data_IF_763283201552
#
_entry.id   IF_763283201552
#
_cell.length_a   1.000
_cell.length_b   1.000
_cell.length_c   1.000
_cell.angle_alpha   90.00
_cell.angle_beta   90.00
_cell.angle_gamma   90.00
#
_symmetry.space_group_name_H-M   'P 1'
#
loop_
_entity.id
_entity.type
_entity.pdbx_description
1 polymer ?
#
# COMPACT_ATOMS: atom_id res chain seq x y z
N UNK A 1 -11.05 -29.90 2.99
CA UNK A 1 -11.80 -28.12 3.17
C UNK A 1 -10.56 -27.53 4.12
N UNK A 2 -9.41 -26.93 3.10
CA UNK A 2 -8.11 -26.35 3.75
C UNK A 2 -8.87 -25.04 4.99
N UNK A 3 -8.38 -25.09 6.33
CA UNK A 3 -8.97 -23.81 7.24
C UNK A 3 -7.68 -22.35 6.72
N UNK A 4 -8.15 -22.02 5.62
CA UNK A 4 -7.34 -20.66 5.89
C UNK A 4 -8.03 -19.90 6.83
N UNK A 5 -6.32 -19.60 7.71
CA UNK A 5 -6.09 -18.91 8.96
C UNK A 5 -6.17 -17.38 8.26
N UNK A 6 -6.96 -17.12 8.29
CA UNK A 6 -7.26 -15.16 8.15
C UNK A 6 -5.95 -14.97 9.09
N UNK A 7 -4.32 -14.74 8.15
CA UNK A 7 -3.79 -13.95 9.19
C UNK A 7 -4.23 -12.35 9.72
N UNK A 8 -3.81 -11.90 10.91
CA UNK A 8 -4.42 -10.54 11.54
C UNK A 8 -3.97 -9.37 10.40
N UNK A 9 -5.21 -8.72 9.99
CA UNK A 9 -4.57 -7.46 9.28
C UNK A 9 -4.24 -6.63 9.83
N UNK A 10 -2.77 -6.14 9.40
CA UNK A 10 -2.01 -5.68 9.79
C UNK A 10 -1.63 -4.41 8.72
N UNK A 11 -1.58 -3.11 9.51
CA UNK A 11 -0.73 -1.80 8.35
C UNK A 11 0.30 -1.20 8.20
N UNK A 12 0.93 -1.64 6.86
CA UNK A 12 2.10 -1.34 6.76
C UNK A 12 2.02 0.41 5.95
N UNK A 13 3.86 0.63 6.83
CA UNK A 13 3.88 2.16 6.21
C UNK A 13 4.85 1.98 4.39
N UNK A 14 4.94 2.26 3.32
CA UNK A 14 5.86 2.31 2.52
C UNK A 14 6.59 3.55 1.78
N UNK A 15 7.81 3.37 2.06
CA UNK A 15 8.61 5.13 1.87
C UNK A 15 9.62 4.36 0.45
N UNK A 16 9.17 5.42 -0.62
CA UNK A 16 9.23 5.36 -2.15
C UNK A 16 8.14 4.44 -2.49
N UNK A 17 6.51 4.60 -2.46
CA UNK A 17 5.58 4.06 -2.34
C UNK A 17 5.33 4.21 -4.29
N UNK A 18 5.64 5.00 -4.58
CA UNK A 18 5.29 5.69 -6.08
C UNK A 18 5.99 5.17 -7.25
N UNK A 19 7.05 3.87 -7.09
CA UNK A 19 8.04 3.77 -7.64
C UNK A 19 8.56 2.35 -7.25
N UNK A 20 9.48 1.80 -8.24
CA UNK A 20 10.16 0.80 -8.27
C UNK A 20 9.50 -0.89 -7.18
N UNK A 21 10.80 -1.10 -6.03
CA UNK A 21 10.41 -2.07 -5.53
C UNK A 21 8.70 -1.47 -4.12
N UNK A 22 9.58 0.14 -4.09
CA UNK A 22 8.22 0.17 -3.28
C UNK A 22 7.20 0.42 -3.45
N UNK A 23 6.32 0.47 -4.95
CA UNK A 23 5.46 0.14 -5.29
C UNK A 23 5.24 -1.02 -5.51
N UNK A 24 6.39 -2.03 -5.75
CA UNK A 24 5.94 -3.62 -5.43
C UNK A 24 5.31 -4.04 -4.23
N UNK A 25 6.27 -3.57 -3.50
CA UNK A 25 5.60 -4.26 -1.75
C UNK A 25 4.18 -3.39 -1.82
N UNK A 26 3.66 -2.46 -1.92
CA UNK A 26 2.51 -1.75 -1.42
C UNK A 26 1.52 -2.88 -2.37
N UNK A 27 1.85 -2.89 -3.62
CA UNK A 27 1.11 -4.17 -4.50
C UNK A 27 0.88 -5.39 -3.41
N UNK A 28 1.57 -6.47 -3.52
CA UNK A 28 1.79 -7.19 -2.58
C UNK A 28 1.15 -7.05 -1.26
N UNK A 29 1.53 -6.41 -0.35
CA UNK A 29 0.59 -6.15 0.51
C UNK A 29 -0.57 -6.13 1.05
N UNK A 30 -1.08 -4.87 0.05
CA UNK A 30 -2.46 -5.01 -0.53
C UNK A 30 -3.64 -6.34 -1.33
N UNK A 31 -2.55 -6.74 -1.95
CA UNK A 31 -3.06 -8.47 -2.68
C UNK A 31 -3.05 -9.37 -1.40
N UNK A 32 -2.06 -9.10 0.01
CA UNK A 32 -2.46 -10.03 1.06
C UNK A 32 -3.41 -9.44 2.03
N UNK A 33 -3.84 -8.18 1.46
CA UNK A 33 -5.10 -7.71 2.47
C UNK A 33 -4.69 -6.87 3.74
N UNK A 34 -3.57 -6.36 3.56
CA UNK A 34 -3.35 -5.30 4.48
C UNK A 34 -3.53 -3.68 4.03
N UNK A 35 -3.93 -3.08 4.86
CA UNK A 35 -3.66 -1.45 4.71
C UNK A 35 -2.34 -1.06 4.57
N UNK A 36 -2.08 -0.38 3.85
CA UNK A 36 -1.09 0.57 3.50
C UNK A 36 -0.81 2.06 3.51
N UNK A 37 0.14 2.47 4.34
CA UNK A 37 0.04 4.03 3.84
C UNK A 37 1.86 4.41 3.29
N UNK A 38 1.31 5.08 2.24
CA UNK A 38 2.30 5.32 1.18
C UNK A 38 3.09 6.74 1.55
N UNK A 39 4.25 6.97 1.50
CA UNK A 39 5.34 7.82 1.24
C UNK A 39 6.28 7.74 0.18
N UNK A 40 5.74 9.10 -0.53
CA UNK A 40 7.07 9.93 -1.59
C UNK A 40 6.53 11.02 -1.23
N UNK A 41 7.55 12.13 -2.47
CA UNK A 41 7.61 13.16 -2.31
C UNK A 41 5.88 13.86 -3.25
N UNK A 42 5.84 13.19 -3.98
CA UNK A 42 4.77 13.41 -5.29
C UNK A 42 3.37 12.93 -4.83
N UNK A 43 2.37 14.07 -4.00
CA UNK A 43 0.93 14.19 -3.95
C UNK A 43 0.04 13.16 -4.80
N UNK A 44 0.41 13.42 -6.05
CA UNK A 44 -0.34 13.10 -7.16
C UNK A 44 -0.60 11.84 -7.53
N UNK A 45 1.58 11.54 -7.50
CA UNK A 45 1.81 10.04 -7.79
C UNK A 45 1.02 9.12 -6.68
N UNK A 46 0.96 9.47 -5.71
CA UNK A 46 0.43 8.58 -4.47
C UNK A 46 -0.86 8.42 -4.48
N UNK A 47 -1.51 9.69 -4.75
CA UNK A 47 -3.13 9.15 -4.89
C UNK A 47 -3.68 8.29 -6.00
N UNK A 48 -2.92 8.65 -7.41
CA UNK A 48 -2.99 7.50 -8.52
C UNK A 48 -2.50 6.34 -7.99
N UNK A 49 -1.84 5.80 -7.04
CA UNK A 49 -1.38 4.45 -6.66
C UNK A 49 -2.14 4.17 -5.67
N UNK A 50 -2.80 5.15 -4.69
CA UNK A 50 -3.55 4.85 -3.61
C UNK A 50 -5.11 4.46 -4.06
N UNK A 51 -5.46 4.89 -5.24
CA UNK A 51 -6.99 4.55 -5.72
C UNK A 51 -6.86 3.43 -6.40
N UNK A 52 -5.68 2.89 -7.25
CA UNK A 52 -5.45 1.77 -7.38
C UNK A 52 -5.35 0.20 -6.66
N UNK A 53 -4.84 0.43 -5.01
CA UNK A 53 -4.89 -0.28 -4.64
C UNK A 53 -6.22 -0.55 -4.40
N UNK A 54 -6.81 0.78 -3.67
CA UNK A 54 -8.53 0.26 -2.88
C UNK A 54 -9.18 -0.23 -4.69
N UNK A 55 -8.88 0.51 -5.53
CA UNK A 55 -10.22 -0.33 -6.32
C UNK A 55 -9.72 -1.90 -6.94
N UNK A 56 -8.52 -2.53 -6.52
CA UNK A 56 -8.06 -3.18 -6.85
C UNK A 56 -8.13 -4.55 -5.68
N UNK A 57 -8.06 -4.51 -4.58
CA UNK A 57 -7.55 -4.62 -3.36
C UNK A 57 -9.01 -4.34 -2.19
N UNK A 58 -9.81 -5.01 -1.45
CA UNK A 58 -10.06 -4.42 -0.65
C UNK A 58 -9.28 -3.99 1.23
N UNK A 59 -8.80 -3.13 1.11
CA UNK A 59 -7.82 -2.34 1.61
C UNK A 59 -7.74 -0.85 1.68
N UNK A 60 -7.87 -0.03 2.67
CA UNK A 60 -6.96 0.99 2.50
C UNK A 60 -5.76 1.44 2.48
N UNK A 61 -5.46 2.26 1.65
CA UNK A 61 -4.73 3.63 1.70
C UNK A 61 -4.67 4.79 1.50
N UNK A 62 -3.32 5.02 2.49
CA UNK A 62 -3.46 6.95 3.15
C UNK A 62 -2.25 6.92 2.42
N UNK A 63 -2.35 8.57 1.75
CA UNK A 63 -1.65 8.82 1.42
C UNK A 63 -0.86 9.80 2.06
N UNK A 64 0.77 9.76 2.83
CA UNK A 64 1.41 10.55 3.40
C UNK A 64 2.49 11.09 2.67
N UNK A 65 2.46 12.44 1.55
CA UNK A 65 3.55 12.98 0.87
C UNK A 65 4.69 13.97 2.40
N UNK A 66 5.97 12.92 1.98
CA UNK A 66 7.21 13.72 2.55
C UNK A 66 8.22 13.70 1.81
N UNK A 67 9.20 14.29 2.39
CA UNK A 67 10.53 13.98 1.77
C UNK A 67 10.91 13.25 3.37
N UNK A 68 12.32 12.54 3.44
CA UNK A 68 12.60 11.59 4.36
C UNK A 68 13.93 11.50 4.70
N UNK A 69 14.44 12.14 3.39
CA UNK A 69 16.15 12.54 3.34
C UNK A 69 16.92 13.77 3.73
#
# INVERSE_FOLDING_TARGET
MAMTSVAPKTTALITGATAGLGAEFARQLAEQGHDVVLVARDRSRLQEVAHQLENNYSVAAEVLPADLT
#
